data_IF_392817010956
#
_entry.id   IF_392817010956
#
_cell.length_a   1.000
_cell.length_b   1.000
_cell.length_c   1.000
_cell.angle_alpha   90.00
_cell.angle_beta   90.00
_cell.angle_gamma   90.00
#
_symmetry.space_group_name_H-M   'P 1'
#
loop_
_entity.id
_entity.type
_entity.pdbx_description
1 polymer ?
2 non-polymer ?
3 water ?
#
# COMPACT_ATOMS: atom_id res chain seq x y z
N UNK A 1 15.35 -6.78 -37.67
CA UNK A 1 14.57 -6.00 -38.67
C UNK A 1 15.25 -5.97 -40.04
N UNK A 2 14.69 -5.17 -40.92
CA UNK A 2 15.56 -4.68 -41.92
C UNK A 2 16.54 -3.91 -40.94
N UNK A 3 16.17 -2.75 -40.46
CA UNK A 3 17.19 -1.75 -40.12
C UNK A 3 16.98 -1.21 -38.68
N UNK A 4 17.70 -1.78 -37.70
CA UNK A 4 17.49 -1.35 -36.28
C UNK A 4 17.80 0.12 -36.00
N UNK A 5 18.87 0.63 -36.58
CA UNK A 5 19.15 2.02 -36.38
C UNK A 5 18.10 2.98 -36.96
N UNK A 6 17.47 2.60 -38.08
CA UNK A 6 16.37 3.38 -38.63
C UNK A 6 15.15 3.30 -37.72
N UNK A 7 14.98 2.17 -37.05
CA UNK A 7 13.83 1.99 -36.16
C UNK A 7 14.02 2.84 -34.92
N UNK A 8 15.24 2.93 -34.43
CA UNK A 8 15.54 3.85 -33.32
C UNK A 8 15.22 5.26 -33.68
N UNK A 9 15.58 5.71 -34.89
CA UNK A 9 15.29 7.01 -35.41
C UNK A 9 13.78 7.28 -35.56
N UNK A 10 13.08 6.24 -35.98
CA UNK A 10 11.61 6.35 -36.09
C UNK A 10 10.93 6.63 -34.73
N UNK A 11 11.46 6.01 -33.70
CA UNK A 11 10.98 6.29 -32.32
C UNK A 11 11.36 7.71 -31.94
N UNK A 12 12.59 8.12 -32.18
CA UNK A 12 13.02 9.48 -31.92
C UNK A 12 12.12 10.51 -32.59
N UNK A 13 11.72 10.21 -33.86
CA UNK A 13 10.90 11.10 -34.63
C UNK A 13 9.40 10.99 -34.24
N UNK A 14 9.05 10.04 -33.39
CA UNK A 14 7.64 9.80 -32.98
C UNK A 14 6.78 9.48 -34.22
N UNK A 15 7.38 8.69 -35.16
CA UNK A 15 6.82 8.43 -36.52
C UNK A 15 6.05 7.10 -36.42
N UNK A 16 4.75 7.21 -36.13
CA UNK A 16 3.96 6.05 -35.92
C UNK A 16 3.85 5.16 -37.16
N UNK A 17 3.91 5.77 -38.34
CA UNK A 17 3.89 4.96 -39.58
C UNK A 17 5.08 4.03 -39.60
N UNK A 18 6.26 4.62 -39.45
CA UNK A 18 7.46 3.82 -39.60
C UNK A 18 7.59 2.83 -38.46
N UNK A 19 7.23 3.24 -37.25
CA UNK A 19 7.33 2.31 -36.15
C UNK A 19 6.46 1.11 -36.41
N UNK A 20 5.24 1.31 -36.81
CA UNK A 20 4.33 0.18 -37.02
C UNK A 20 4.67 -0.62 -38.24
N UNK A 21 5.30 -0.03 -39.23
CA UNK A 21 5.79 -0.80 -40.41
C UNK A 21 6.81 -1.85 -39.99
N UNK A 22 7.73 -1.46 -39.10
CA UNK A 22 8.75 -2.38 -38.67
C UNK A 22 8.23 -3.37 -37.67
N UNK A 23 7.32 -2.94 -36.80
CA UNK A 23 6.74 -3.87 -35.84
C UNK A 23 5.99 -4.97 -36.60
N UNK A 24 5.28 -4.59 -37.64
CA UNK A 24 4.60 -5.60 -38.46
C UNK A 24 5.55 -6.60 -39.13
N UNK A 25 6.65 -6.12 -39.68
CA UNK A 25 7.67 -6.98 -40.28
C UNK A 25 8.26 -7.99 -39.27
N UNK A 26 8.56 -7.49 -38.08
CA UNK A 26 9.08 -8.34 -37.02
C UNK A 26 8.04 -9.34 -36.56
N UNK A 27 6.80 -8.90 -36.37
CA UNK A 27 5.80 -9.86 -35.89
C UNK A 27 5.63 -10.99 -36.93
N UNK A 28 5.73 -10.68 -38.23
CA UNK A 28 5.61 -11.70 -39.29
C UNK A 28 6.69 -12.73 -39.28
N UNK A 29 7.92 -12.35 -38.98
CA UNK A 29 8.94 -13.40 -39.01
C UNK A 29 8.99 -14.19 -37.69
N UNK A 30 8.16 -13.79 -36.74
CA UNK A 30 7.91 -14.55 -35.55
C UNK A 30 9.21 -15.03 -34.91
N UNK A 31 10.17 -14.13 -34.75
CA UNK A 31 11.43 -14.50 -34.13
C UNK A 31 11.48 -13.71 -32.81
N UNK A 32 11.54 -14.42 -31.68
CA UNK A 32 11.64 -13.74 -30.38
C UNK A 32 12.91 -12.91 -30.33
N UNK A 33 14.01 -13.43 -30.85
CA UNK A 33 15.28 -12.68 -30.69
C UNK A 33 15.21 -11.35 -31.50
N UNK A 34 14.58 -11.34 -32.67
CA UNK A 34 14.42 -10.12 -33.46
C UNK A 34 13.54 -9.10 -32.78
N UNK A 35 12.45 -9.60 -32.18
CA UNK A 35 11.56 -8.70 -31.39
C UNK A 35 12.36 -8.03 -30.27
N UNK A 36 13.15 -8.80 -29.53
CA UNK A 36 13.97 -8.21 -28.47
C UNK A 36 14.97 -7.17 -29.03
N UNK A 37 15.59 -7.39 -30.19
CA UNK A 37 16.47 -6.40 -30.75
C UNK A 37 15.74 -5.06 -31.11
N UNK A 38 14.52 -5.20 -31.63
CA UNK A 38 13.71 -4.09 -32.00
C UNK A 38 13.32 -3.28 -30.75
N UNK A 39 12.95 -3.99 -29.71
CA UNK A 39 12.68 -3.33 -28.42
C UNK A 39 13.83 -2.51 -27.94
N UNK A 40 15.04 -3.08 -27.99
CA UNK A 40 16.23 -2.32 -27.60
C UNK A 40 16.45 -1.08 -28.45
N UNK A 41 16.21 -1.20 -29.76
CA UNK A 41 16.32 -0.06 -30.62
C UNK A 41 15.30 1.04 -30.28
N UNK A 42 14.05 0.65 -30.02
CA UNK A 42 13.08 1.61 -29.57
C UNK A 42 13.45 2.29 -28.26
N UNK A 43 14.03 1.56 -27.37
CA UNK A 43 14.48 2.13 -26.07
C UNK A 43 15.60 3.19 -26.32
N UNK A 44 16.51 2.93 -27.26
CA UNK A 44 17.50 3.85 -27.61
C UNK A 44 16.86 5.06 -28.22
N UNK A 45 15.82 4.89 -29.03
CA UNK A 45 15.12 6.04 -29.54
C UNK A 45 14.41 6.92 -28.55
N UNK A 46 13.87 6.28 -27.48
CA UNK A 46 13.33 7.05 -26.36
C UNK A 46 14.36 8.02 -25.73
N UNK A 47 15.58 7.54 -25.58
CA UNK A 47 16.63 8.39 -25.13
C UNK A 47 16.83 9.61 -26.01
N UNK A 48 16.74 9.38 -27.30
CA UNK A 48 16.85 10.48 -28.28
C UNK A 48 15.65 11.49 -28.17
N UNK A 49 14.43 11.01 -27.85
CA UNK A 49 13.30 11.89 -27.51
C UNK A 49 13.68 12.79 -26.35
N UNK A 50 14.28 12.22 -25.31
CA UNK A 50 14.70 13.07 -24.23
C UNK A 50 15.74 14.11 -24.61
N UNK A 51 16.68 13.72 -25.45
CA UNK A 51 17.71 14.67 -25.89
C UNK A 51 17.06 15.86 -26.67
N UNK A 52 16.06 15.53 -27.49
CA UNK A 52 15.30 16.50 -28.27
C UNK A 52 14.37 17.42 -27.49
N UNK A 53 13.89 16.93 -26.36
CA UNK A 53 13.22 17.76 -25.40
C UNK A 53 14.23 18.71 -24.71
N UNK A 54 15.36 18.19 -24.31
CA UNK A 54 16.34 18.98 -23.57
C UNK A 54 16.90 20.10 -24.43
N UNK A 55 16.92 19.91 -25.76
CA UNK A 55 17.40 20.93 -26.71
C UNK A 55 16.38 22.01 -26.95
N UNK A 56 15.11 21.76 -26.57
CA UNK A 56 14.01 22.66 -26.78
C UNK A 56 13.20 22.40 -28.06
N UNK A 57 13.52 21.37 -28.84
CA UNK A 57 12.79 21.01 -30.04
C UNK A 57 11.42 20.39 -29.70
N UNK A 58 11.45 19.50 -28.72
CA UNK A 58 10.26 18.85 -28.29
C UNK A 58 9.72 19.50 -26.99
N UNK A 59 8.43 19.25 -26.76
CA UNK A 59 7.65 19.87 -25.64
C UNK A 59 7.12 18.76 -24.74
N UNK A 60 6.46 19.15 -23.65
CA UNK A 60 5.84 18.16 -22.74
C UNK A 60 4.95 17.19 -23.51
N UNK A 61 4.12 17.71 -24.41
CA UNK A 61 3.25 16.82 -25.17
C UNK A 61 4.01 15.69 -25.84
N UNK A 62 5.20 15.95 -26.39
CA UNK A 62 5.94 14.91 -27.06
C UNK A 62 6.39 13.85 -26.08
N UNK A 63 6.66 14.24 -24.84
CA UNK A 63 6.99 13.23 -23.87
C UNK A 63 5.78 12.34 -23.51
N UNK A 64 4.59 12.94 -23.42
CA UNK A 64 3.42 12.14 -23.22
C UNK A 64 3.26 11.14 -24.38
N UNK A 65 3.38 11.66 -25.59
CA UNK A 65 3.27 10.85 -26.79
C UNK A 65 4.25 9.69 -26.82
N UNK A 66 5.51 9.97 -26.44
CA UNK A 66 6.50 8.96 -26.53
C UNK A 66 6.18 7.77 -25.69
N UNK A 67 5.76 8.02 -24.44
CA UNK A 67 5.40 6.91 -23.61
C UNK A 67 4.28 6.01 -24.13
N UNK A 68 3.24 6.68 -24.63
CA UNK A 68 2.11 5.98 -25.19
C UNK A 68 2.48 5.22 -26.45
N UNK A 69 3.34 5.82 -27.25
CA UNK A 69 3.79 5.17 -28.51
C UNK A 69 4.68 3.95 -28.21
N UNK A 70 5.57 4.08 -27.24
CA UNK A 70 6.39 2.89 -26.85
C UNK A 70 5.49 1.80 -26.30
N UNK A 71 4.57 2.16 -25.40
CA UNK A 71 3.72 1.12 -24.83
C UNK A 71 2.94 0.41 -25.89
N UNK A 72 2.43 1.14 -26.89
CA UNK A 72 1.67 0.49 -27.97
C UNK A 72 2.51 -0.50 -28.75
N UNK A 73 3.75 -0.12 -29.04
CA UNK A 73 4.68 -1.05 -29.71
C UNK A 73 4.95 -2.24 -28.89
N UNK A 74 5.19 -2.04 -27.58
CA UNK A 74 5.43 -3.18 -26.66
C UNK A 74 4.28 -4.13 -26.57
N UNK A 75 3.05 -3.61 -26.62
CA UNK A 75 1.86 -4.43 -26.53
C UNK A 75 1.78 -5.32 -27.77
N UNK A 76 2.20 -4.80 -28.92
CA UNK A 76 2.17 -5.59 -30.12
C UNK A 76 3.22 -6.64 -30.19
N UNK A 77 4.38 -6.35 -29.62
CA UNK A 77 5.53 -7.23 -29.68
C UNK A 77 5.49 -8.32 -28.65
N UNK A 78 4.62 -8.20 -27.65
CA UNK A 78 4.57 -9.18 -26.55
C UNK A 78 4.28 -10.64 -26.91
N UNK A 79 3.36 -10.89 -27.86
CA UNK A 79 3.16 -12.28 -28.26
C UNK A 79 4.44 -12.92 -28.79
N UNK A 80 5.25 -12.13 -29.51
CA UNK A 80 6.49 -12.63 -30.16
C UNK A 80 7.56 -13.09 -29.15
N UNK A 81 7.71 -12.34 -28.06
CA UNK A 81 8.58 -12.79 -26.96
C UNK A 81 8.21 -14.20 -26.53
N UNK A 88 11.83 -11.69 -15.59
CA UNK A 88 11.57 -11.04 -14.27
C UNK A 88 11.87 -9.54 -14.26
N UNK A 89 10.83 -8.72 -14.26
CA UNK A 89 10.98 -7.26 -14.43
C UNK A 89 11.63 -6.57 -13.23
N UNK A 90 12.47 -5.54 -13.48
CA UNK A 90 12.97 -4.75 -12.35
C UNK A 90 11.81 -3.92 -11.80
N UNK A 91 11.87 -3.65 -10.51
CA UNK A 91 10.77 -3.03 -9.80
C UNK A 91 11.15 -1.64 -9.36
N UNK A 92 10.21 -0.70 -9.52
CA UNK A 92 10.33 0.65 -9.08
C UNK A 92 9.18 1.02 -8.17
N UNK A 93 9.48 1.55 -6.95
CA UNK A 93 8.46 2.11 -6.10
C UNK A 93 8.52 3.62 -6.36
N UNK A 94 7.39 4.19 -6.74
CA UNK A 94 7.31 5.56 -7.27
C UNK A 94 6.31 6.37 -6.48
N UNK A 95 6.64 7.60 -6.08
CA UNK A 95 5.72 8.45 -5.35
C UNK A 95 6.01 9.88 -5.50
N UNK A 96 4.95 10.69 -5.48
CA UNK A 96 5.09 12.07 -5.22
C UNK A 96 5.02 12.20 -3.70
N UNK A 97 6.03 12.81 -3.11
CA UNK A 97 6.24 12.76 -1.69
C UNK A 97 5.36 13.71 -0.88
N UNK A 98 5.37 13.48 0.42
CA UNK A 98 4.58 14.19 1.35
C UNK A 98 4.87 15.72 1.18
N UNK A 99 3.76 16.44 1.09
CA UNK A 99 3.80 17.89 0.97
C UNK A 99 3.49 18.33 -0.42
N UNK A 100 3.45 17.35 -1.36
CA UNK A 100 3.30 17.65 -2.76
C UNK A 100 2.14 16.96 -3.46
N UNK A 101 1.45 17.75 -4.33
CA UNK A 101 0.31 17.21 -5.09
C UNK A 101 0.58 17.15 -6.60
N UNK A 102 1.77 17.47 -7.02
CA UNK A 102 2.09 17.48 -8.45
C UNK A 102 2.39 16.10 -8.96
N UNK A 103 1.64 15.55 -9.92
CA UNK A 103 1.88 14.24 -10.49
C UNK A 103 1.89 14.14 -11.98
N UNK A 104 1.73 15.26 -12.70
CA UNK A 104 1.77 15.10 -14.16
C UNK A 104 3.08 14.52 -14.65
N UNK A 105 4.17 15.07 -14.13
CA UNK A 105 5.49 14.58 -14.48
C UNK A 105 5.82 13.16 -14.06
N UNK A 106 5.48 12.88 -12.83
CA UNK A 106 5.65 11.53 -12.27
C UNK A 106 4.93 10.57 -13.17
N UNK A 107 3.74 10.94 -13.62
CA UNK A 107 2.97 10.00 -14.44
C UNK A 107 3.52 9.79 -15.86
N UNK A 108 4.15 10.84 -16.42
CA UNK A 108 4.91 10.70 -17.66
C UNK A 108 6.02 9.67 -17.50
N UNK A 109 6.77 9.78 -16.41
CA UNK A 109 7.77 8.80 -16.10
C UNK A 109 7.20 7.42 -15.87
N UNK A 110 6.10 7.31 -15.13
CA UNK A 110 5.47 6.04 -14.89
C UNK A 110 5.15 5.37 -16.22
N UNK A 111 4.60 6.12 -17.18
CA UNK A 111 4.20 5.52 -18.46
C UNK A 111 5.46 5.05 -19.19
N UNK A 112 6.51 5.84 -19.24
CA UNK A 112 7.76 5.44 -19.94
C UNK A 112 8.38 4.25 -19.27
N UNK A 113 8.35 4.21 -17.95
CA UNK A 113 9.00 3.13 -17.23
C UNK A 113 8.27 1.80 -17.43
N UNK A 114 6.93 1.85 -17.39
CA UNK A 114 6.07 0.71 -17.65
C UNK A 114 6.30 0.19 -19.11
N UNK A 115 6.40 1.09 -20.05
CA UNK A 115 6.64 0.74 -21.42
C UNK A 115 8.03 0.19 -21.65
N UNK A 116 8.96 0.43 -20.73
CA UNK A 116 10.33 0.00 -20.82
C UNK A 116 10.57 -1.23 -20.00
N UNK A 117 9.50 -1.90 -19.58
CA UNK A 117 9.57 -3.19 -18.92
C UNK A 117 9.76 -3.19 -17.44
N UNK A 118 9.56 -2.03 -16.78
CA UNK A 118 9.65 -2.05 -15.32
C UNK A 118 8.30 -2.38 -14.72
N UNK A 119 8.27 -3.03 -13.57
CA UNK A 119 7.05 -3.16 -12.74
C UNK A 119 7.04 -1.96 -11.79
N UNK A 120 6.06 -1.08 -11.94
CA UNK A 120 6.05 0.14 -11.25
C UNK A 120 4.92 0.08 -10.20
N UNK A 121 5.29 0.31 -8.95
CA UNK A 121 4.35 0.45 -7.84
C UNK A 121 4.16 1.96 -7.56
N UNK A 122 3.09 2.49 -8.18
CA UNK A 122 2.75 3.88 -8.03
C UNK A 122 1.93 4.16 -6.80
N UNK A 123 2.54 4.86 -5.84
CA UNK A 123 1.89 5.11 -4.58
C UNK A 123 1.03 6.40 -4.61
N UNK A 124 1.09 7.15 -5.69
CA UNK A 124 0.28 8.36 -5.86
C UNK A 124 0.92 9.63 -5.34
N UNK A 125 0.13 10.54 -4.76
CA UNK A 125 0.63 11.87 -4.30
C UNK A 125 0.61 12.06 -2.77
N UNK A 126 1.28 13.07 -2.31
CA UNK A 126 1.39 13.42 -0.91
C UNK A 126 1.68 12.25 -0.04
N UNK A 127 2.57 11.40 -0.47
CA UNK A 127 2.73 10.07 0.14
C UNK A 127 3.65 10.15 1.36
N UNK A 128 3.17 9.77 2.54
CA UNK A 128 4.04 9.84 3.72
C UNK A 128 5.28 8.93 3.65
N UNK A 129 6.36 9.44 4.22
CA UNK A 129 7.60 8.69 4.34
C UNK A 129 7.38 7.27 4.76
N UNK A 130 6.64 7.13 5.86
CA UNK A 130 6.47 5.76 6.43
C UNK A 130 5.80 4.77 5.46
N UNK A 131 4.90 5.30 4.66
CA UNK A 131 4.21 4.48 3.61
C UNK A 131 5.14 4.07 2.47
N UNK A 132 5.97 5.00 2.00
CA UNK A 132 7.02 4.64 1.07
C UNK A 132 7.97 3.55 1.63
N UNK A 133 8.45 3.79 2.86
CA UNK A 133 9.34 2.80 3.44
C UNK A 133 8.69 1.44 3.62
N UNK A 134 7.43 1.39 4.08
CA UNK A 134 6.70 0.13 4.17
C UNK A 134 6.55 -0.60 2.84
N UNK A 135 6.34 0.15 1.75
CA UNK A 135 6.23 -0.45 0.47
C UNK A 135 7.58 -1.06 -0.01
N UNK A 136 8.67 -0.39 0.31
CA UNK A 136 10.00 -0.88 -0.05
C UNK A 136 10.27 -2.18 0.72
N UNK A 137 9.90 -2.23 2.00
CA UNK A 137 10.03 -3.50 2.71
C UNK A 137 9.22 -4.64 2.11
N UNK A 138 7.98 -4.32 1.65
CA UNK A 138 7.10 -5.26 1.05
C UNK A 138 7.57 -5.84 -0.24
N UNK A 139 8.04 -5.01 -1.18
CA UNK A 139 8.28 -5.47 -2.52
C UNK A 139 9.76 -5.54 -2.95
N UNK A 140 10.66 -5.04 -2.10
CA UNK A 140 12.09 -5.08 -2.37
C UNK A 140 12.47 -4.60 -3.79
N UNK A 141 12.15 -3.32 -4.06
CA UNK A 141 12.45 -2.85 -5.40
C UNK A 141 13.90 -2.61 -5.62
N UNK A 142 14.29 -2.60 -6.88
CA UNK A 142 15.63 -2.14 -7.28
C UNK A 142 15.82 -0.63 -7.17
N UNK A 143 14.74 0.11 -7.41
CA UNK A 143 14.71 1.58 -7.55
C UNK A 143 13.56 2.19 -6.77
N UNK A 144 13.85 3.27 -6.08
CA UNK A 144 12.84 4.14 -5.52
C UNK A 144 12.90 5.47 -6.25
N UNK A 145 11.77 5.90 -6.83
CA UNK A 145 11.69 7.17 -7.56
C UNK A 145 10.75 8.11 -6.81
N UNK A 146 11.24 9.30 -6.55
CA UNK A 146 10.59 10.29 -5.76
C UNK A 146 10.42 11.59 -6.57
N UNK A 147 9.19 12.09 -6.59
CA UNK A 147 8.81 13.36 -7.26
C UNK A 147 8.44 14.44 -6.24
N UNK A 148 8.82 15.65 -6.57
CA UNK A 148 8.39 16.77 -5.78
C UNK A 148 8.86 18.06 -6.36
N UNK A 149 8.19 19.15 -5.89
CA UNK A 149 8.60 20.48 -6.28
C UNK A 149 8.69 21.46 -5.09
N UNK A 150 7.73 21.45 -4.23
CA UNK A 150 7.78 22.41 -3.11
C UNK A 150 8.99 22.11 -2.21
N UNK A 151 9.45 23.12 -1.51
CA UNK A 151 10.64 22.95 -0.65
C UNK A 151 10.35 21.94 0.44
N UNK A 152 9.15 21.93 0.98
CA UNK A 152 8.75 20.91 1.96
C UNK A 152 8.86 19.48 1.42
N UNK A 153 8.49 19.33 0.14
CA UNK A 153 8.60 18.03 -0.54
C UNK A 153 10.06 17.65 -0.67
N UNK A 154 10.90 18.57 -1.02
CA UNK A 154 12.32 18.26 -1.18
C UNK A 154 12.86 17.77 0.20
N UNK A 155 12.44 18.45 1.27
CA UNK A 155 12.70 17.94 2.61
C UNK A 155 12.18 16.49 2.85
N UNK A 156 10.97 16.18 2.42
CA UNK A 156 10.43 14.85 2.59
C UNK A 156 11.26 13.82 1.78
N UNK A 157 11.80 14.22 0.63
CA UNK A 157 12.72 13.34 -0.11
C UNK A 157 13.91 12.95 0.76
N UNK A 158 14.51 13.95 1.40
CA UNK A 158 15.66 13.71 2.30
C UNK A 158 15.23 12.83 3.46
N UNK A 159 14.09 13.11 4.04
CA UNK A 159 13.60 12.26 5.08
C UNK A 159 13.34 10.80 4.70
N UNK A 160 12.87 10.60 3.47
CA UNK A 160 12.63 9.24 2.95
C UNK A 160 13.98 8.48 2.81
N UNK A 161 14.98 9.13 2.27
CA UNK A 161 16.33 8.50 2.14
C UNK A 161 16.90 8.18 3.52
N UNK A 162 16.71 9.11 4.43
CA UNK A 162 17.25 8.93 5.80
C UNK A 162 16.54 7.73 6.47
N UNK A 163 15.23 7.62 6.28
CA UNK A 163 14.47 6.48 6.79
C UNK A 163 14.89 5.14 6.18
N UNK A 164 15.20 5.13 4.90
CA UNK A 164 15.70 3.92 4.25
C UNK A 164 17.05 3.53 4.82
N UNK A 165 17.88 4.51 5.11
CA UNK A 165 19.19 4.27 5.75
C UNK A 165 18.96 3.67 7.17
N UNK A 166 18.04 4.23 7.93
CA UNK A 166 17.78 3.73 9.29
C UNK A 166 17.28 2.30 9.34
N UNK A 167 16.54 1.90 8.31
CA UNK A 167 15.97 0.59 8.22
C UNK A 167 16.91 -0.39 7.56
N UNK A 168 18.13 0.02 7.16
CA UNK A 168 19.05 -0.93 6.50
C UNK A 168 18.69 -1.35 5.08
N UNK A 169 17.84 -0.54 4.47
CA UNK A 169 17.37 -0.79 3.09
C UNK A 169 18.11 0.00 1.98
N UNK A 170 18.73 1.10 2.36
CA UNK A 170 19.25 2.09 1.39
C UNK A 170 20.32 1.53 0.48
N UNK A 171 21.20 0.72 1.03
CA UNK A 171 22.38 0.32 0.25
C UNK A 171 22.06 -0.73 -0.77
N UNK A 172 20.89 -1.34 -0.70
CA UNK A 172 20.51 -2.32 -1.68
C UNK A 172 19.50 -1.82 -2.73
N UNK A 173 19.35 -0.51 -2.83
CA UNK A 173 18.52 0.04 -3.90
C UNK A 173 19.13 1.33 -4.40
N UNK A 174 18.60 1.84 -5.51
CA UNK A 174 19.02 3.09 -6.04
C UNK A 174 17.83 4.05 -5.88
N UNK A 175 18.11 5.30 -5.61
CA UNK A 175 17.13 6.38 -5.44
C UNK A 175 17.31 7.38 -6.56
N UNK A 176 16.23 7.61 -7.33
CA UNK A 176 16.22 8.65 -8.37
C UNK A 176 15.14 9.68 -7.98
N UNK A 177 15.47 10.96 -8.14
CA UNK A 177 14.53 12.03 -7.88
C UNK A 177 14.25 12.79 -9.18
N UNK A 178 13.04 13.36 -9.19
CA UNK A 178 12.61 14.21 -10.28
C UNK A 178 11.62 15.22 -9.79
N UNK A 179 11.34 16.18 -10.66
CA UNK A 179 10.40 17.27 -10.34
C UNK A 179 10.94 18.61 -10.83
N UNK A 180 10.06 19.60 -10.85
CA UNK A 180 10.43 20.91 -11.39
C UNK A 180 11.81 21.49 -11.02
N UNK A 181 12.21 21.42 -9.73
CA UNK A 181 13.42 22.12 -9.28
C UNK A 181 14.65 21.22 -9.09
N UNK A 182 14.58 19.95 -9.50
CA UNK A 182 15.65 19.04 -9.08
C UNK A 182 16.90 19.33 -9.94
N UNK A 183 18.06 19.16 -9.35
CA UNK A 183 19.35 19.33 -10.00
C UNK A 183 20.35 18.70 -9.09
N UNK A 184 21.63 18.79 -9.48
CA UNK A 184 22.69 18.08 -8.69
C UNK A 184 22.75 18.55 -7.24
N UNK A 185 22.52 19.85 -7.00
CA UNK A 185 22.52 20.35 -5.63
C UNK A 185 21.43 19.71 -4.74
N UNK A 186 20.22 19.62 -5.29
CA UNK A 186 19.09 18.99 -4.57
C UNK A 186 19.42 17.46 -4.41
N UNK A 187 20.00 16.84 -5.43
CA UNK A 187 20.30 15.42 -5.40
C UNK A 187 21.27 15.13 -4.23
N UNK A 188 22.33 15.95 -4.16
CA UNK A 188 23.25 15.87 -3.01
C UNK A 188 22.63 16.11 -1.62
N UNK A 189 21.75 17.08 -1.52
CA UNK A 189 21.13 17.38 -0.24
C UNK A 189 20.19 16.22 0.21
N UNK A 190 19.51 15.65 -0.75
CA UNK A 190 18.63 14.54 -0.52
C UNK A 190 19.37 13.26 -0.19
N UNK A 191 20.52 13.04 -0.81
CA UNK A 191 21.17 11.78 -0.64
C UNK A 191 20.80 10.77 -1.69
N UNK A 192 20.24 11.23 -2.83
CA UNK A 192 19.90 10.33 -3.93
C UNK A 192 21.05 9.85 -4.74
N UNK A 193 20.86 8.84 -5.56
CA UNK A 193 21.86 8.38 -6.47
C UNK A 193 21.93 9.19 -7.76
N UNK A 194 20.77 9.68 -8.24
CA UNK A 194 20.78 10.52 -9.42
C UNK A 194 19.46 11.30 -9.46
N UNK A 195 19.40 12.27 -10.38
CA UNK A 195 18.24 13.09 -10.61
C UNK A 195 18.02 13.11 -12.14
N UNK A 196 16.77 13.27 -12.54
CA UNK A 196 16.47 13.26 -14.01
C UNK A 196 16.38 14.65 -14.58
N UNK A 197 16.77 14.82 -15.84
CA UNK A 197 16.44 16.13 -16.52
C UNK A 197 14.97 16.17 -17.09
N UNK A 198 14.52 14.99 -17.42
CA UNK A 198 13.27 14.80 -18.01
C UNK A 198 13.00 13.32 -17.87
N UNK A 199 11.78 12.92 -18.07
CA UNK A 199 11.38 11.60 -17.80
C UNK A 199 12.09 10.54 -18.65
N UNK A 200 12.39 10.91 -19.88
CA UNK A 200 13.10 9.96 -20.75
C UNK A 200 14.57 9.76 -20.27
N UNK A 201 15.21 10.87 -19.87
CA UNK A 201 16.51 10.75 -19.24
C UNK A 201 16.44 9.88 -17.99
N UNK A 202 15.35 10.02 -17.20
CA UNK A 202 15.23 9.18 -16.02
C UNK A 202 15.15 7.71 -16.34
N UNK A 203 14.43 7.33 -17.41
CA UNK A 203 14.36 5.94 -17.81
C UNK A 203 15.72 5.43 -18.21
N UNK A 204 16.45 6.26 -18.96
CA UNK A 204 17.85 5.95 -19.39
C UNK A 204 18.69 5.60 -18.16
N UNK A 205 18.59 6.43 -17.13
CA UNK A 205 19.31 6.17 -15.86
C UNK A 205 18.95 4.85 -15.24
N UNK A 206 17.67 4.57 -15.18
CA UNK A 206 17.18 3.40 -14.53
C UNK A 206 17.55 2.11 -15.30
N UNK A 207 17.50 2.22 -16.61
CA UNK A 207 17.95 1.09 -17.46
C UNK A 207 19.45 0.74 -17.26
N UNK A 208 20.28 1.75 -17.06
CA UNK A 208 21.68 1.54 -16.75
C UNK A 208 21.86 0.82 -15.42
N UNK A 209 21.05 1.18 -14.40
CA UNK A 209 21.17 0.48 -13.11
C UNK A 209 20.74 -0.99 -13.07
N UNK A 210 19.84 -1.40 -13.95
CA UNK A 210 19.32 -2.73 -13.90
C UNK A 210 19.92 -3.63 -14.98
N UNK A 211 19.67 -4.92 -14.90
CA UNK A 211 20.38 -5.88 -15.80
C UNK A 211 19.60 -7.11 -16.27
N UNK B 1 -14.79 -30.27 30.53
CA UNK B 1 -13.32 -30.19 30.86
C UNK B 1 -12.96 -28.82 31.51
N UNK B 2 -13.69 -27.79 31.11
CA UNK B 2 -13.56 -26.44 31.60
C UNK B 2 -14.95 -25.79 31.80
N UNK B 3 -15.01 -24.82 32.72
CA UNK B 3 -16.23 -24.03 33.01
C UNK B 3 -16.31 -22.79 32.12
N UNK B 4 -17.27 -22.71 31.21
CA UNK B 4 -17.26 -21.62 30.23
C UNK B 4 -17.59 -20.27 30.85
N UNK B 5 -18.50 -20.27 31.82
CA UNK B 5 -18.91 -19.05 32.53
C UNK B 5 -17.76 -18.46 33.27
N UNK B 6 -17.04 -19.31 34.00
CA UNK B 6 -15.96 -18.81 34.81
C UNK B 6 -14.83 -18.34 33.89
N UNK B 7 -14.67 -19.02 32.74
CA UNK B 7 -13.64 -18.70 31.74
C UNK B 7 -13.93 -17.33 31.11
N UNK B 8 -15.20 -17.07 30.75
CA UNK B 8 -15.55 -15.72 30.28
C UNK B 8 -15.37 -14.63 31.34
N UNK B 9 -15.71 -14.89 32.60
CA UNK B 9 -15.54 -13.96 33.69
C UNK B 9 -14.05 -13.66 33.90
N UNK B 10 -13.20 -14.69 33.75
CA UNK B 10 -11.73 -14.50 33.91
C UNK B 10 -11.18 -13.46 32.92
N UNK B 11 -11.65 -13.59 31.68
CA UNK B 11 -11.33 -12.63 30.67
C UNK B 11 -11.85 -11.26 30.96
N UNK B 12 -13.15 -11.18 31.28
CA UNK B 12 -13.74 -9.96 31.68
C UNK B 12 -12.96 -9.24 32.79
N UNK B 13 -12.55 -10.03 33.78
CA UNK B 13 -11.77 -9.52 34.94
C UNK B 13 -10.32 -9.20 34.61
N UNK B 14 -9.88 -9.56 33.42
CA UNK B 14 -8.48 -9.44 33.05
C UNK B 14 -7.59 -10.10 34.11
N UNK B 15 -8.02 -11.28 34.57
CA UNK B 15 -7.41 -12.00 35.73
C UNK B 15 -6.46 -13.04 35.15
N UNK B 16 -5.20 -12.67 35.05
CA UNK B 16 -4.24 -13.57 34.42
C UNK B 16 -4.06 -14.92 35.12
N UNK B 17 -4.21 -14.95 36.43
CA UNK B 17 -4.12 -16.24 37.11
C UNK B 17 -5.20 -17.19 36.64
N UNK B 18 -6.43 -16.71 36.66
CA UNK B 18 -7.55 -17.56 36.29
C UNK B 18 -7.51 -17.99 34.81
N UNK B 19 -7.19 -17.03 33.98
CA UNK B 19 -7.07 -17.30 32.56
C UNK B 19 -6.06 -18.39 32.33
N UNK B 20 -4.89 -18.27 32.95
CA UNK B 20 -3.85 -19.21 32.61
C UNK B 20 -4.06 -20.60 33.23
N UNK B 21 -4.76 -20.66 34.34
CA UNK B 21 -5.16 -21.94 34.99
C UNK B 21 -5.98 -22.75 33.97
N UNK B 22 -6.98 -22.11 33.37
CA UNK B 22 -7.81 -22.82 32.39
C UNK B 22 -7.12 -23.13 31.08
N UNK B 23 -6.27 -22.22 30.61
CA UNK B 23 -5.56 -22.53 29.44
C UNK B 23 -4.68 -23.75 29.66
N UNK B 24 -4.00 -23.78 30.80
CA UNK B 24 -3.12 -24.93 31.15
C UNK B 24 -3.88 -26.27 31.17
N UNK B 25 -5.08 -26.26 31.73
CA UNK B 25 -5.95 -27.46 31.81
C UNK B 25 -6.23 -27.97 30.43
N UNK B 26 -6.56 -27.05 29.54
CA UNK B 26 -6.91 -27.43 28.22
C UNK B 26 -5.69 -27.99 27.52
N UNK B 27 -4.53 -27.35 27.70
CA UNK B 27 -3.30 -27.77 27.01
C UNK B 27 -2.74 -29.11 27.55
N UNK B 28 -2.97 -29.40 28.83
CA UNK B 28 -2.56 -30.67 29.47
C UNK B 28 -3.11 -31.86 28.69
N UNK B 29 -4.42 -31.81 28.47
CA UNK B 29 -5.08 -32.83 27.69
C UNK B 29 -4.90 -32.49 26.20
N UNK B 30 -4.97 -31.20 25.87
CA UNK B 30 -4.91 -30.71 24.48
C UNK B 30 -6.03 -31.28 23.59
N UNK B 31 -7.28 -31.03 23.99
CA UNK B 31 -8.44 -31.63 23.34
C UNK B 31 -8.62 -31.13 21.92
N UNK B 32 -8.76 -29.81 21.79
CA UNK B 32 -8.94 -29.11 20.50
C UNK B 32 -10.39 -28.66 20.33
N UNK B 33 -11.36 -29.55 20.50
CA UNK B 33 -12.73 -29.04 20.64
C UNK B 33 -12.85 -28.24 21.96
N UNK B 34 -12.16 -28.65 23.05
CA UNK B 34 -12.16 -27.88 24.30
C UNK B 34 -11.47 -26.51 24.12
N UNK B 35 -10.34 -26.49 23.42
CA UNK B 35 -9.66 -25.23 23.05
C UNK B 35 -10.59 -24.32 22.27
N UNK B 36 -11.33 -24.81 21.28
CA UNK B 36 -12.35 -24.02 20.57
C UNK B 36 -13.43 -23.43 21.46
N UNK B 37 -13.89 -24.19 22.44
CA UNK B 37 -14.87 -23.66 23.38
C UNK B 37 -14.30 -22.59 24.31
N UNK B 38 -13.05 -22.75 24.70
CA UNK B 38 -12.41 -21.80 25.58
C UNK B 38 -12.23 -20.52 24.80
N UNK B 39 -11.78 -20.65 23.59
CA UNK B 39 -11.65 -19.44 22.70
C UNK B 39 -12.96 -18.72 22.61
N UNK B 40 -14.06 -19.45 22.37
CA UNK B 40 -15.33 -18.76 22.30
C UNK B 40 -15.72 -18.07 23.67
N UNK B 41 -15.42 -18.71 24.78
CA UNK B 41 -15.68 -18.10 26.08
C UNK B 41 -14.86 -16.82 26.27
N UNK B 42 -13.57 -16.88 25.91
CA UNK B 42 -12.75 -15.67 26.02
C UNK B 42 -13.28 -14.52 25.13
N UNK B 43 -13.76 -14.88 23.97
CA UNK B 43 -14.31 -13.86 23.04
C UNK B 43 -15.57 -13.23 23.68
N UNK B 44 -16.41 -14.02 24.37
CA UNK B 44 -17.49 -13.44 25.11
C UNK B 44 -17.04 -12.56 26.24
N UNK B 45 -15.98 -12.99 26.96
CA UNK B 45 -15.38 -12.14 27.97
C UNK B 45 -14.90 -10.77 27.44
N UNK B 46 -14.32 -10.78 26.25
CA UNK B 46 -13.86 -9.51 25.64
C UNK B 46 -15.03 -8.55 25.47
N UNK B 47 -16.20 -9.06 25.11
CA UNK B 47 -17.35 -8.16 25.03
C UNK B 47 -17.67 -7.52 26.37
N UNK B 48 -17.54 -8.32 27.42
CA UNK B 48 -17.70 -7.81 28.77
C UNK B 48 -16.65 -6.77 29.18
N UNK B 49 -15.41 -6.93 28.68
CA UNK B 49 -14.41 -5.85 28.90
C UNK B 49 -14.96 -4.56 28.30
N UNK B 50 -15.49 -4.64 27.09
CA UNK B 50 -16.02 -3.45 26.44
C UNK B 50 -17.17 -2.82 27.22
N UNK B 51 -18.03 -3.66 27.77
CA UNK B 51 -19.14 -3.15 28.59
C UNK B 51 -18.66 -2.44 29.87
N UNK B 52 -17.61 -3.02 30.54
CA UNK B 52 -17.03 -2.39 31.72
C UNK B 52 -16.29 -1.10 31.41
N UNK B 53 -15.74 -0.98 30.21
CA UNK B 53 -15.24 0.32 29.73
C UNK B 53 -16.37 1.34 29.51
N UNK B 54 -17.39 0.91 28.82
CA UNK B 54 -18.57 1.76 28.64
C UNK B 54 -19.22 2.23 29.96
N UNK B 55 -19.24 1.38 30.96
CA UNK B 55 -19.81 1.72 32.28
C UNK B 55 -18.85 2.55 33.14
N UNK B 56 -17.65 2.89 32.61
CA UNK B 56 -16.73 3.76 33.31
C UNK B 56 -15.85 3.03 34.35
N UNK B 57 -16.01 1.73 34.53
CA UNK B 57 -15.14 0.96 35.41
C UNK B 57 -13.70 0.76 34.87
N UNK B 58 -13.62 0.44 33.60
CA UNK B 58 -12.34 0.28 32.90
C UNK B 58 -12.01 1.54 32.15
N UNK B 59 -10.70 1.67 31.85
CA UNK B 59 -10.15 2.82 31.19
C UNK B 59 -9.33 2.35 29.97
N UNK B 60 -8.73 3.31 29.24
CA UNK B 60 -7.98 2.96 28.02
C UNK B 60 -6.91 1.91 28.32
N UNK B 61 -6.28 2.02 29.49
CA UNK B 61 -5.24 1.04 29.82
C UNK B 61 -5.75 -0.37 29.84
N UNK B 62 -6.99 -0.55 30.33
CA UNK B 62 -7.59 -1.88 30.37
C UNK B 62 -7.86 -2.46 29.02
N UNK B 63 -8.16 -1.59 28.04
CA UNK B 63 -8.39 -2.09 26.69
C UNK B 63 -7.06 -2.51 26.06
N UNK B 64 -5.98 -1.80 26.35
CA UNK B 64 -4.66 -2.20 25.91
C UNK B 64 -4.34 -3.57 26.52
N UNK B 65 -4.53 -3.71 27.82
CA UNK B 65 -4.24 -4.98 28.47
C UNK B 65 -5.01 -6.09 27.88
N UNK B 66 -6.29 -5.88 27.63
CA UNK B 66 -7.16 -6.96 27.15
C UNK B 66 -6.69 -7.60 25.83
N UNK B 67 -6.27 -6.76 24.86
CA UNK B 67 -5.77 -7.34 23.61
C UNK B 67 -4.52 -8.18 23.81
N UNK B 68 -3.63 -7.69 24.69
CA UNK B 68 -2.37 -8.43 24.93
C UNK B 68 -2.61 -9.72 25.70
N UNK B 69 -3.54 -9.69 26.65
CA UNK B 69 -3.88 -10.87 27.43
C UNK B 69 -4.58 -11.88 26.53
N UNK B 70 -5.50 -11.46 25.68
CA UNK B 70 -6.13 -12.42 24.78
C UNK B 70 -5.12 -12.98 23.80
N UNK B 71 -4.21 -12.20 23.29
CA UNK B 71 -3.24 -12.70 22.34
C UNK B 71 -2.34 -13.74 23.03
N UNK B 72 -1.95 -13.49 24.27
CA UNK B 72 -1.11 -14.43 24.96
C UNK B 72 -1.79 -15.77 25.14
N UNK B 73 -3.04 -15.77 25.48
CA UNK B 73 -3.83 -16.99 25.56
C UNK B 73 -3.91 -17.70 24.25
N UNK B 74 -4.19 -16.98 23.17
CA UNK B 74 -4.24 -17.60 21.86
C UNK B 74 -2.90 -18.23 21.46
N UNK B 75 -1.81 -17.58 21.85
CA UNK B 75 -0.49 -18.05 21.49
C UNK B 75 -0.32 -19.42 22.15
N UNK B 76 -0.84 -19.57 23.36
CA UNK B 76 -0.67 -20.85 24.08
C UNK B 76 -1.56 -21.95 23.56
N UNK B 77 -2.73 -21.57 23.08
CA UNK B 77 -3.72 -22.51 22.61
C UNK B 77 -3.50 -22.94 21.16
N UNK B 78 -2.62 -22.26 20.42
CA UNK B 78 -2.63 -22.48 18.97
C UNK B 78 -2.16 -23.92 18.61
N UNK B 79 -1.23 -24.52 19.39
CA UNK B 79 -0.90 -25.97 19.08
C UNK B 79 -2.07 -26.97 19.22
N UNK B 80 -3.10 -26.64 20.01
CA UNK B 80 -4.32 -27.43 20.08
C UNK B 80 -5.23 -27.23 18.87
N UNK B 81 -5.01 -26.19 18.07
CA UNK B 81 -5.93 -25.84 16.98
C UNK B 81 -5.89 -26.82 15.81
N UNK B 87 -3.18 -14.73 10.30
CA UNK B 87 -3.79 -14.87 8.96
C UNK B 87 -4.82 -15.99 9.23
N UNK B 88 -5.57 -15.89 10.35
CA UNK B 88 -6.79 -16.68 10.57
C UNK B 88 -7.86 -16.16 9.60
N UNK B 89 -8.86 -16.98 9.30
CA UNK B 89 -9.58 -16.80 8.06
C UNK B 89 -10.03 -15.28 7.69
N UNK B 90 -10.92 -14.56 8.42
CA UNK B 90 -11.47 -13.33 7.83
C UNK B 90 -10.42 -12.20 7.80
N UNK B 91 -10.50 -11.38 6.78
CA UNK B 91 -9.57 -10.35 6.56
C UNK B 91 -10.12 -8.97 6.77
N UNK B 92 -9.29 -8.13 7.41
CA UNK B 92 -9.58 -6.68 7.65
C UNK B 92 -8.46 -5.83 7.06
N UNK B 93 -8.79 -4.87 6.23
CA UNK B 93 -7.86 -3.82 5.79
C UNK B 93 -8.10 -2.66 6.71
N UNK B 94 -7.09 -2.19 7.42
CA UNK B 94 -7.23 -1.22 8.49
C UNK B 94 -6.33 -0.03 8.18
N UNK B 95 -6.79 1.17 8.41
CA UNK B 95 -6.00 2.40 8.25
C UNK B 95 -6.50 3.55 9.06
N UNK B 96 -5.60 4.41 9.53
CA UNK B 96 -5.98 5.78 9.93
C UNK B 96 -5.89 6.55 8.63
N UNK B 97 -6.98 7.22 8.26
CA UNK B 97 -7.11 7.77 6.94
C UNK B 97 -6.34 9.08 6.71
N UNK B 98 -6.20 9.44 5.43
CA UNK B 98 -5.57 10.67 4.95
C UNK B 98 -6.00 11.85 5.80
N UNK B 99 -5.00 12.54 6.31
CA UNK B 99 -5.19 13.77 7.01
C UNK B 99 -5.06 13.60 8.50
N UNK B 100 -5.06 12.35 8.97
CA UNK B 100 -5.04 12.03 10.43
C UNK B 100 -3.76 11.25 10.82
N UNK B 101 -3.28 11.62 12.01
CA UNK B 101 -2.09 11.05 12.58
C UNK B 101 -2.41 10.33 13.92
N UNK B 102 -3.65 10.15 14.27
CA UNK B 102 -4.05 9.47 15.48
C UNK B 102 -4.15 7.99 15.20
N UNK B 103 -3.40 7.17 15.95
CA UNK B 103 -3.39 5.72 15.86
C UNK B 103 -3.50 4.87 17.10
N UNK B 104 -3.52 5.51 18.27
CA UNK B 104 -3.54 4.75 19.46
C UNK B 104 -4.73 3.82 19.50
N UNK B 105 -5.90 4.35 19.17
CA UNK B 105 -7.12 3.58 19.17
C UNK B 105 -7.17 2.53 18.08
N UNK B 106 -6.74 2.92 16.88
CA UNK B 106 -6.68 2.00 15.78
C UNK B 106 -5.84 0.77 16.17
N UNK B 107 -4.72 1.04 16.87
CA UNK B 107 -3.82 0.00 17.29
C UNK B 107 -4.40 -0.90 18.38
N UNK B 108 -5.18 -0.34 19.27
CA UNK B 108 -5.94 -1.17 20.23
C UNK B 108 -6.87 -2.15 19.53
N UNK B 109 -7.63 -1.58 18.57
CA UNK B 109 -8.49 -2.44 17.75
C UNK B 109 -7.72 -3.50 16.97
N UNK B 110 -6.60 -3.09 16.35
CA UNK B 110 -5.70 -4.03 15.63
C UNK B 110 -5.34 -5.22 16.52
N UNK B 111 -4.89 -4.94 17.71
CA UNK B 111 -4.45 -5.98 18.60
C UNK B 111 -5.60 -6.91 18.98
N UNK B 112 -6.77 -6.34 19.33
CA UNK B 112 -7.90 -7.17 19.64
C UNK B 112 -8.36 -8.00 18.46
N UNK B 113 -8.40 -7.42 17.26
CA UNK B 113 -8.87 -8.15 16.09
C UNK B 113 -7.89 -9.26 15.76
N UNK B 114 -6.58 -9.01 15.81
CA UNK B 114 -5.59 -10.10 15.61
C UNK B 114 -5.79 -11.21 16.64
N UNK B 115 -6.00 -10.84 17.88
CA UNK B 115 -6.13 -11.85 18.92
C UNK B 115 -7.48 -12.60 18.80
N UNK B 116 -8.41 -12.04 18.05
CA UNK B 116 -9.74 -12.63 17.77
C UNK B 116 -9.83 -13.41 16.48
N UNK B 117 -8.69 -13.66 15.85
CA UNK B 117 -8.65 -14.53 14.71
C UNK B 117 -8.80 -13.89 13.36
N UNK B 118 -8.71 -12.58 13.28
CA UNK B 118 -8.74 -11.91 12.01
C UNK B 118 -7.32 -11.79 11.43
N UNK B 119 -7.21 -11.82 10.09
CA UNK B 119 -5.95 -11.43 9.41
C UNK B 119 -6.06 -9.91 9.13
N UNK B 120 -5.21 -9.10 9.73
CA UNK B 120 -5.31 -7.66 9.69
C UNK B 120 -4.18 -7.09 8.86
N UNK B 121 -4.55 -6.35 7.84
CA UNK B 121 -3.60 -5.63 7.06
C UNK B 121 -3.63 -4.18 7.47
N UNK B 122 -2.66 -3.78 8.27
CA UNK B 122 -2.60 -2.48 8.83
C UNK B 122 -1.75 -1.60 7.92
N UNK B 123 -2.41 -0.71 7.22
CA UNK B 123 -1.76 0.16 6.26
C UNK B 123 -1.04 1.32 6.89
N UNK B 124 -1.31 1.60 8.15
CA UNK B 124 -0.64 2.70 8.85
C UNK B 124 -1.46 3.92 9.11
N UNK B 125 -0.86 5.11 9.04
CA UNK B 125 -1.47 6.37 9.39
C UNK B 125 -1.38 7.34 8.21
N UNK B 126 -2.28 8.31 8.14
CA UNK B 126 -2.36 9.30 7.13
C UNK B 126 -2.36 8.64 5.73
N UNK B 127 -3.15 7.59 5.62
CA UNK B 127 -3.12 6.69 4.48
C UNK B 127 -3.99 7.29 3.34
N UNK B 128 -3.36 7.56 2.19
CA UNK B 128 -4.15 8.00 1.04
C UNK B 128 -5.23 7.03 0.59
N UNK B 129 -6.32 7.63 0.13
CA UNK B 129 -7.47 6.80 -0.34
C UNK B 129 -7.01 5.78 -1.37
N UNK B 130 -6.18 6.17 -2.33
CA UNK B 130 -5.68 5.25 -3.40
C UNK B 130 -5.05 4.01 -2.82
N UNK B 131 -4.28 4.18 -1.75
CA UNK B 131 -3.59 3.07 -1.15
C UNK B 131 -4.54 2.05 -0.50
N UNK B 132 -5.57 2.59 0.17
CA UNK B 132 -6.58 1.73 0.76
C UNK B 132 -7.31 0.96 -0.36
N UNK B 133 -7.74 1.69 -1.40
CA UNK B 133 -8.48 1.03 -2.47
C UNK B 133 -7.59 -0.04 -3.12
N UNK B 134 -6.34 0.26 -3.37
CA UNK B 134 -5.47 -0.70 -4.00
C UNK B 134 -5.24 -1.95 -3.17
N UNK B 135 -5.19 -1.77 -1.84
CA UNK B 135 -5.11 -2.93 -0.97
C UNK B 135 -6.37 -3.79 -1.03
N UNK B 136 -7.52 -3.16 -1.06
CA UNK B 136 -8.76 -3.92 -1.19
C UNK B 136 -8.80 -4.73 -2.47
N UNK B 137 -8.33 -4.12 -3.56
CA UNK B 137 -8.27 -4.89 -4.83
C UNK B 137 -7.36 -6.10 -4.72
N UNK B 138 -6.26 -5.94 -4.01
CA UNK B 138 -5.24 -6.99 -3.84
C UNK B 138 -5.70 -8.16 -2.98
N UNK B 139 -6.32 -7.89 -1.83
CA UNK B 139 -6.61 -8.94 -0.92
C UNK B 139 -8.09 -9.29 -0.77
N UNK B 140 -9.00 -8.48 -1.30
CA UNK B 140 -10.48 -8.76 -1.19
C UNK B 140 -10.94 -9.06 0.24
N UNK B 141 -10.71 -8.11 1.12
CA UNK B 141 -11.11 -8.33 2.49
C UNK B 141 -12.64 -8.37 2.75
N UNK B 142 -13.02 -9.02 3.82
CA UNK B 142 -14.36 -8.95 4.34
C UNK B 142 -14.73 -7.57 4.87
N UNK B 143 -13.77 -6.89 5.51
CA UNK B 143 -14.02 -5.67 6.27
C UNK B 143 -12.89 -4.68 5.94
N UNK B 144 -13.31 -3.46 5.83
CA UNK B 144 -12.43 -2.29 5.82
C UNK B 144 -12.71 -1.48 7.08
N UNK B 145 -11.64 -1.23 7.88
CA UNK B 145 -11.71 -0.43 9.10
C UNK B 145 -10.99 0.90 8.89
N UNK B 146 -11.67 2.00 9.17
CA UNK B 146 -11.10 3.32 9.01
C UNK B 146 -11.15 4.11 10.30
N UNK B 147 -10.03 4.68 10.69
CA UNK B 147 -9.88 5.50 11.92
C UNK B 147 -9.66 6.94 11.56
N UNK B 148 -10.26 7.85 12.30
CA UNK B 148 -9.96 9.27 12.14
C UNK B 148 -10.70 10.11 13.20
N UNK B 149 -10.18 11.30 13.39
CA UNK B 149 -10.85 12.27 14.26
C UNK B 149 -11.07 13.66 13.64
N UNK B 150 -10.07 14.19 12.91
CA UNK B 150 -10.23 15.51 12.34
C UNK B 150 -11.35 15.52 11.35
N UNK B 151 -12.02 16.68 11.21
CA UNK B 151 -13.06 16.78 10.16
C UNK B 151 -12.60 16.47 8.77
N UNK B 152 -11.37 16.90 8.40
CA UNK B 152 -10.72 16.48 7.12
C UNK B 152 -10.60 14.95 6.99
N UNK B 153 -10.29 14.25 8.09
CA UNK B 153 -10.18 12.80 8.10
C UNK B 153 -11.57 12.16 7.91
N UNK B 154 -12.57 12.76 8.51
CA UNK B 154 -13.92 12.24 8.37
C UNK B 154 -14.34 12.41 6.88
N UNK B 155 -13.92 13.47 6.24
CA UNK B 155 -14.15 13.64 4.81
C UNK B 155 -13.38 12.58 3.99
N UNK B 156 -12.13 12.29 4.42
CA UNK B 156 -11.40 11.20 3.80
C UNK B 156 -12.07 9.85 3.95
N UNK B 157 -12.74 9.55 5.08
CA UNK B 157 -13.50 8.34 5.22
C UNK B 157 -14.60 8.27 4.14
N UNK B 158 -15.34 9.36 3.99
CA UNK B 158 -16.43 9.39 2.99
C UNK B 158 -15.83 9.19 1.60
N UNK B 159 -14.69 9.84 1.30
CA UNK B 159 -14.03 9.72 0.01
C UNK B 159 -13.58 8.29 -0.24
N UNK B 160 -13.14 7.61 0.80
CA UNK B 160 -12.72 6.21 0.65
C UNK B 160 -13.90 5.32 0.31
N UNK B 161 -15.04 5.52 0.99
CA UNK B 161 -16.20 4.71 0.68
C UNK B 161 -16.69 5.01 -0.73
N UNK B 162 -16.61 6.25 -1.13
CA UNK B 162 -17.01 6.68 -2.47
C UNK B 162 -16.16 6.04 -3.53
N UNK B 163 -14.85 5.93 -3.24
CA UNK B 163 -13.96 5.33 -4.16
C UNK B 163 -14.15 3.84 -4.30
N UNK B 164 -14.45 3.17 -3.18
CA UNK B 164 -14.84 1.74 -3.15
C UNK B 164 -16.12 1.49 -3.97
N UNK B 165 -17.06 2.42 -3.92
CA UNK B 165 -18.30 2.30 -4.70
C UNK B 165 -17.92 2.47 -6.19
N UNK B 166 -17.12 3.42 -6.54
CA UNK B 166 -16.75 3.67 -7.96
C UNK B 166 -16.01 2.49 -8.59
N UNK B 167 -15.28 1.76 -7.78
CA UNK B 167 -14.46 0.66 -8.25
C UNK B 167 -15.23 -0.67 -8.23
N UNK B 168 -16.50 -0.65 -7.86
CA UNK B 168 -17.30 -1.87 -7.74
C UNK B 168 -16.98 -2.82 -6.58
N UNK B 169 -16.30 -2.32 -5.57
CA UNK B 169 -15.81 -3.16 -4.45
C UNK B 169 -16.66 -3.05 -3.21
N UNK B 170 -17.43 -1.97 -3.10
CA UNK B 170 -18.11 -1.64 -1.84
C UNK B 170 -19.15 -2.63 -1.42
N UNK B 171 -19.87 -3.18 -2.40
CA UNK B 171 -20.99 -4.02 -2.06
C UNK B 171 -20.60 -5.36 -1.51
N UNK B 172 -19.36 -5.75 -1.71
CA UNK B 172 -18.89 -7.05 -1.29
C UNK B 172 -18.08 -6.99 -0.03
N UNK B 173 -18.15 -5.88 0.69
CA UNK B 173 -17.41 -5.78 1.99
C UNK B 173 -18.16 -4.95 2.95
N UNK B 174 -17.74 -4.98 4.21
CA UNK B 174 -18.37 -4.16 5.25
C UNK B 174 -17.34 -3.11 5.63
N UNK B 175 -17.80 -1.89 5.88
CA UNK B 175 -16.99 -0.74 6.29
C UNK B 175 -17.33 -0.43 7.72
N UNK B 176 -16.34 -0.44 8.63
CA UNK B 176 -16.49 0.03 10.01
C UNK B 176 -15.55 1.15 10.27
N UNK B 177 -16.09 2.15 10.94
CA UNK B 177 -15.29 3.35 11.24
C UNK B 177 -15.16 3.52 12.75
N UNK B 178 -14.11 4.20 13.13
CA UNK B 178 -13.93 4.55 14.55
C UNK B 178 -13.05 5.77 14.69
N UNK B 179 -12.98 6.28 15.91
CA UNK B 179 -12.23 7.46 16.26
C UNK B 179 -12.98 8.26 17.31
N UNK B 180 -12.28 9.24 17.84
CA UNK B 180 -12.80 10.05 18.89
C UNK B 180 -14.24 10.54 18.64
N UNK B 181 -14.53 11.12 17.44
CA UNK B 181 -15.81 11.79 17.26
C UNK B 181 -16.89 10.96 16.57
N UNK B 182 -16.65 9.67 16.35
CA UNK B 182 -17.61 8.94 15.54
C UNK B 182 -18.88 8.65 16.34
N UNK B 183 -19.99 8.65 15.60
CA UNK B 183 -21.34 8.45 16.10
C UNK B 183 -22.21 8.09 14.90
N UNK B 184 -23.46 7.86 15.15
CA UNK B 184 -24.35 7.46 14.08
C UNK B 184 -24.49 8.51 12.94
N UNK B 185 -24.48 9.77 13.30
CA UNK B 185 -24.47 10.81 12.33
C UNK B 185 -23.26 10.70 11.35
N UNK B 186 -22.08 10.52 11.90
CA UNK B 186 -20.90 10.39 11.11
C UNK B 186 -21.03 9.10 10.23
N UNK B 187 -21.44 8.00 10.86
CA UNK B 187 -21.67 6.72 10.16
C UNK B 187 -22.50 6.96 8.90
N UNK B 188 -23.61 7.63 9.08
CA UNK B 188 -24.45 7.91 7.93
C UNK B 188 -23.82 8.82 6.91
N UNK B 189 -23.10 9.84 7.35
CA UNK B 189 -22.51 10.73 6.41
C UNK B 189 -21.41 10.09 5.57
N UNK B 190 -20.66 9.19 6.21
CA UNK B 190 -19.55 8.49 5.55
C UNK B 190 -20.09 7.44 4.60
N UNK B 191 -21.21 6.86 4.91
CA UNK B 191 -21.70 5.67 4.23
C UNK B 191 -21.20 4.34 4.74
N UNK B 192 -20.74 4.33 6.04
CA UNK B 192 -20.29 3.09 6.64
C UNK B 192 -21.38 2.10 6.97
N UNK B 193 -21.04 0.83 7.20
CA UNK B 193 -21.98 -0.12 7.73
C UNK B 193 -22.13 0.01 9.24
N UNK B 194 -21.07 0.36 9.97
CA UNK B 194 -21.21 0.62 11.40
C UNK B 194 -20.00 1.37 11.91
N UNK B 195 -20.06 1.71 13.17
CA UNK B 195 -19.04 2.46 13.83
C UNK B 195 -18.82 1.91 15.22
N UNK B 196 -17.63 2.31 15.76
CA UNK B 196 -17.15 1.85 17.06
C UNK B 196 -16.46 2.99 17.83
N UNK B 197 -17.02 3.23 19.01
CA UNK B 197 -16.48 4.06 20.04
C UNK B 197 -15.64 3.29 21.03
N UNK B 198 -15.66 1.97 20.92
CA UNK B 198 -14.82 1.15 21.70
C UNK B 198 -14.40 -0.10 20.99
N UNK B 199 -13.12 -0.35 21.07
CA UNK B 199 -12.53 -1.37 20.21
C UNK B 199 -13.10 -2.73 20.47
N UNK B 200 -13.41 -3.06 21.71
CA UNK B 200 -13.98 -4.39 21.97
C UNK B 200 -15.38 -4.60 21.33
N UNK B 201 -16.19 -3.54 21.36
CA UNK B 201 -17.49 -3.56 20.65
C UNK B 201 -17.27 -3.65 19.13
N UNK B 202 -16.21 -2.99 18.68
CA UNK B 202 -15.86 -3.14 17.25
C UNK B 202 -15.56 -4.54 16.85
N UNK B 203 -14.79 -5.27 17.64
CA UNK B 203 -14.48 -6.67 17.30
C UNK B 203 -15.78 -7.49 17.32
N UNK B 204 -16.66 -7.26 18.28
CA UNK B 204 -17.94 -7.94 18.32
C UNK B 204 -18.78 -7.72 17.05
N UNK B 205 -18.79 -6.49 16.57
CA UNK B 205 -19.49 -6.13 15.29
C UNK B 205 -18.88 -6.95 14.15
N UNK B 206 -17.56 -6.98 14.11
CA UNK B 206 -16.89 -7.64 13.02
C UNK B 206 -17.16 -9.16 13.06
N UNK B 207 -17.20 -9.72 14.25
CA UNK B 207 -17.39 -11.18 14.43
C UNK B 207 -18.79 -11.49 13.97
N UNK B 208 -19.77 -10.60 14.26
CA UNK B 208 -21.17 -10.86 13.81
C UNK B 208 -21.25 -10.89 12.26
N UNK B 209 -20.50 -9.99 11.64
CA UNK B 209 -20.46 -9.94 10.19
C UNK B 209 -19.90 -11.12 9.51
N UNK B 210 -18.90 -11.76 10.10
CA UNK B 210 -18.20 -12.84 9.42
C UNK B 210 -18.76 -14.19 9.94
N UNK B 211 -18.31 -15.28 9.30
CA UNK B 211 -18.98 -16.60 9.39
C UNK B 211 -19.01 -17.18 10.79
#
# INVERSE_FOLDING_TARGET
>A
VIDLNASAQAMSDLDEGAINEVVDKVMAKADADAAQELIKAFQQGMTKVGERFDSGEYFIGDLIFAGEILQAAMDKLKPALSGDALEKRAKIVLATVEGDLHDIGKNIFRTMAEASGFEVFDLGIDVPVKIIVDKVKEVNPEIVGLSGVLTLALDSMRETVDALKAEGLRNDLKVIIGGVPVNENVCQRVGADDFSTNAADGVKICQRWVG
>B
VIDLNASAQAMSDLDEGAINEVVDKVMAKADADAAQELIKAFQQGMTKVGERFDSGEYFIGDLIFAGEILQAAMDKLKPALSGDALEKRAKIVLATVEGDLHDIGKNIFRTMAEASGFEVFDLGIDVPVKIIVDKVKEVNPEIVGLSGVLTLALDSMRETVDALKAEGLRNDLKVIIGGVPVNENVCQRVGADDFSTNAADGVKICQRWVG
#
